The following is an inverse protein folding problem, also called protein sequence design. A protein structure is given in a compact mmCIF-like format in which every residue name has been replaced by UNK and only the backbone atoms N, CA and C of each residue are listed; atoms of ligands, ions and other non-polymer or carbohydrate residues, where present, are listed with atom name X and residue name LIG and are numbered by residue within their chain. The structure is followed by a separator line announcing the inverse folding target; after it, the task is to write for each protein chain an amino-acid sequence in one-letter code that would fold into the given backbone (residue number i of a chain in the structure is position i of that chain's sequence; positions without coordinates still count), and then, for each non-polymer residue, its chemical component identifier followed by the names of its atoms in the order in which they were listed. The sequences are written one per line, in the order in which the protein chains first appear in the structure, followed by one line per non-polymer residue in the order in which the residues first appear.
data_IF_151278977687
#
_entry.id   IF_151278977687
#
_cell.length_a   1.000
_cell.length_b   1.000
_cell.length_c   1.000
_cell.angle_alpha   90.00
_cell.angle_beta   90.00
_cell.angle_gamma   90.00
#
_symmetry.space_group_name_H-M   'P 1'
#
loop_
_entity.id
_entity.type
_entity.pdbx_description
1 polymer ?
#
# COMPACT_ATOMS: atom_id res chain seq x y z
N UNK A 1 -1.89 -27.88 -15.62
CA UNK A 1 -3.07 -27.70 -14.19
C UNK A 1 -3.63 -29.23 -13.98
N UNK A 2 -3.22 -30.52 -14.78
CA UNK A 2 -4.16 -31.33 -15.62
C UNK A 2 -3.79 -32.34 -14.45
N UNK A 3 -3.50 -32.15 -13.48
CA UNK A 3 -3.33 -33.33 -12.39
C UNK A 3 -4.22 -33.85 -11.35
N UNK A 4 -5.36 -34.25 -12.43
CA UNK A 4 -6.71 -34.87 -12.28
C UNK A 4 -7.26 -34.62 -10.50
N UNK A 5 -6.58 -34.04 -9.80
CA UNK A 5 -6.91 -33.66 -8.85
C UNK A 5 -8.31 -31.88 -8.45
N UNK A 6 -8.43 -31.65 -9.68
CA UNK A 6 -9.44 -30.39 -10.18
C UNK A 6 -9.98 -30.52 -11.35
N UNK A 7 -11.69 -31.10 -10.99
CA UNK A 7 -12.90 -30.69 -11.90
C UNK A 7 -13.00 -29.31 -12.85
N UNK A 8 -12.56 -29.21 -13.82
CA UNK A 8 -12.55 -28.41 -14.84
C UNK A 8 -14.15 -28.48 -15.27
N UNK A 9 -15.28 -27.00 -14.94
CA UNK A 9 -16.31 -27.03 -15.79
C UNK A 9 -16.44 -25.93 -16.61
N UNK A 10 -17.02 -25.47 -17.55
CA UNK A 10 -17.23 -24.45 -18.04
C UNK A 10 -18.35 -23.18 -17.53
N UNK A 11 -17.81 -21.95 -17.07
CA UNK A 11 -19.01 -21.35 -15.85
C UNK A 11 -20.40 -21.19 -16.45
N UNK A 12 -21.33 -21.05 -16.15
CA UNK A 12 -22.76 -21.00 -16.33
C UNK A 12 -22.72 -19.37 -17.23
N UNK A 13 -23.69 -19.51 -17.89
CA UNK A 13 -23.83 -18.14 -18.81
C UNK A 13 -24.56 -17.01 -18.08
N UNK A 14 -25.35 -17.17 -16.45
CA UNK A 14 -25.87 -16.49 -16.18
C UNK A 14 -24.91 -16.40 -14.86
N UNK A 15 -23.96 -17.19 -14.56
CA UNK A 15 -22.52 -16.82 -13.49
C UNK A 15 -21.95 -15.59 -14.15
N UNK A 16 -21.63 -15.58 -15.39
CA UNK A 16 -20.89 -14.81 -15.91
C UNK A 16 -21.24 -13.47 -16.18
N UNK A 17 -22.97 -13.38 -16.62
CA UNK A 17 -23.30 -12.34 -16.29
C UNK A 17 -23.45 -11.58 -14.98
N UNK A 18 -23.74 -12.00 -13.93
CA UNK A 18 -23.73 -11.74 -12.56
C UNK A 18 -22.65 -11.34 -12.52
N UNK A 19 -21.46 -12.31 -12.73
CA UNK A 19 -20.24 -11.55 -12.56
C UNK A 19 -19.46 -10.34 -12.99
N UNK A 20 -19.84 -10.21 -14.57
CA UNK A 20 -20.01 -8.51 -15.46
C UNK A 20 -20.30 -7.90 -14.28
N UNK A 21 -21.71 -7.83 -14.14
CA UNK A 21 -22.43 -6.63 -13.22
C UNK A 21 -21.59 -6.47 -11.72
N UNK A 22 -21.39 -7.43 -11.67
CA UNK A 22 -20.81 -7.10 -9.87
C UNK A 22 -19.42 -6.13 -10.19
N UNK A 23 -18.28 -6.60 -11.40
CA UNK A 23 -17.44 -5.91 -11.73
C UNK A 23 -17.33 -4.55 -12.15
N UNK A 24 -18.48 -4.21 -12.84
CA UNK A 24 -18.93 -2.88 -13.42
C UNK A 24 -19.31 -2.11 -12.20
N UNK A 25 -20.10 -2.58 -10.93
CA UNK A 25 -20.36 -2.12 -9.73
C UNK A 25 -18.61 -1.76 -8.95
N UNK A 26 -17.94 -2.88 -9.13
CA UNK A 26 -16.77 -2.43 -8.41
C UNK A 26 -15.60 -1.77 -8.87
N UNK A 27 -15.90 -1.48 -10.55
CA UNK A 27 -15.15 -0.74 -11.33
C UNK A 27 -15.58 0.72 -10.84
N UNK A 28 -16.79 1.38 -10.66
CA UNK A 28 -17.41 2.22 -10.09
C UNK A 28 -17.02 2.85 -9.13
N UNK A 29 -17.22 1.82 -7.67
CA UNK A 29 -16.87 2.20 -6.76
C UNK A 29 -15.54 2.59 -6.58
N UNK A 30 -14.70 1.66 -7.38
CA UNK A 30 -13.08 2.32 -7.19
C UNK A 30 -12.69 3.40 -7.71
N UNK A 31 -13.39 3.86 -9.10
CA UNK A 31 -13.03 4.94 -9.67
C UNK A 31 -13.49 5.93 -8.19
N UNK A 32 -14.71 6.11 -7.99
CA UNK A 32 -15.02 7.15 -6.90
C UNK A 32 -14.02 7.14 -5.82
N UNK A 33 -13.36 6.18 -4.83
CA UNK A 33 -12.58 6.04 -4.70
C UNK A 33 -11.42 6.98 -4.97
N UNK A 34 -11.03 6.72 -5.80
CA UNK A 34 -9.67 6.89 -7.18
C UNK A 34 -10.51 9.00 -6.85
N UNK A 35 -11.07 9.13 -7.02
CA UNK A 35 -11.70 10.69 -7.00
C UNK A 35 -11.39 11.78 -5.39
N UNK A 36 -11.62 10.66 -4.72
CA UNK A 36 -11.55 11.30 -3.31
C UNK A 36 -9.65 11.47 -2.98
N UNK A 37 -9.39 10.47 -3.63
CA UNK A 37 -7.31 10.82 -3.92
C UNK A 37 -7.18 12.02 -4.06
N UNK A 38 -7.45 12.38 -5.25
CA UNK A 38 -7.35 13.43 -6.07
C UNK A 38 -7.31 14.76 -5.83
N UNK A 39 -8.22 15.14 -4.68
CA UNK A 39 -8.93 15.87 -3.88
C UNK A 39 -7.27 16.29 -2.97
N UNK A 40 -6.40 15.16 -2.44
CA UNK A 40 -5.63 15.25 -1.34
C UNK A 40 -4.36 15.74 -2.68
N UNK A 41 -4.25 15.17 -3.84
CA UNK A 41 -3.25 15.56 -5.12
C UNK A 41 -3.27 17.22 -5.23
N UNK A 42 -4.62 17.49 -5.31
CA UNK A 42 -5.13 18.84 -5.58
C UNK A 42 -4.53 19.99 -4.13
N UNK A 43 -4.56 19.57 -2.98
CA UNK A 43 -3.85 20.27 -2.09
C UNK A 43 -2.68 21.06 -2.40
N UNK A 44 -1.99 22.26 -1.94
CA UNK A 44 -0.63 22.44 -2.00
C UNK A 44 0.50 21.46 -1.19
N UNK A 45 1.47 21.74 -1.33
CA UNK A 45 2.88 20.93 -0.86
C UNK A 45 2.51 21.21 0.91
N UNK A 46 2.31 22.58 1.22
CA UNK A 46 1.83 22.53 2.36
C UNK A 46 0.51 21.83 2.97
N UNK A 47 -0.30 22.13 2.81
CA UNK A 47 -1.84 21.29 2.99
C UNK A 47 -1.70 20.35 3.16
N UNK A 48 -1.14 19.46 1.66
CA UNK A 48 -0.88 17.72 1.88
C UNK A 48 0.19 17.27 3.08
N UNK A 49 1.09 18.20 3.41
CA UNK A 49 2.26 18.15 4.54
C UNK A 49 1.51 17.95 5.97
N UNK A 50 0.51 19.36 6.00
CA UNK A 50 -0.30 19.35 7.12
C UNK A 50 -1.15 18.08 7.36
N UNK A 51 -2.08 17.32 6.21
CA UNK A 51 -3.04 16.27 6.27
C UNK A 51 -2.13 15.55 6.93
N UNK A 52 -1.06 14.79 6.29
CA UNK A 52 -0.51 14.21 6.83
C UNK A 52 0.15 14.00 8.62
N UNK A 53 0.78 15.38 8.48
CA UNK A 53 0.99 15.65 10.07
C UNK A 53 0.10 15.19 11.07
N UNK A 54 -1.68 15.80 10.12
CA UNK A 54 -2.85 15.74 11.43
C UNK A 54 -3.39 14.30 11.14
N UNK A 55 -2.34 13.18 10.41
CA UNK A 55 -3.40 11.99 10.62
C UNK A 55 -2.24 10.75 11.36
N UNK A 56 -1.59 11.27 10.63
CA UNK A 56 0.06 10.33 11.49
C UNK A 56 0.38 10.81 13.21
N UNK A 57 0.00 12.13 13.19
CA UNK A 57 -0.33 12.29 14.97
C UNK A 57 -0.48 11.49 15.93
N UNK A 58 -1.82 11.04 15.48
CA UNK A 58 -2.66 10.52 16.13
C UNK A 58 -2.22 8.57 16.39
N UNK A 59 -0.90 8.35 15.77
CA UNK A 59 -0.51 7.06 15.61
C UNK A 59 -0.26 6.98 17.31
N UNK A 60 -0.57 5.68 17.86
CA UNK A 60 -0.50 5.31 19.13
C UNK A 60 0.53 3.46 19.33
N UNK A 61 1.44 3.49 17.95
CA UNK A 61 2.36 2.61 18.01
C UNK A 61 2.33 1.19 18.43
N UNK A 62 0.84 0.46 18.29
CA UNK A 62 0.25 -0.69 18.48
C UNK A 62 0.55 -1.61 17.11
N UNK A 63 1.74 -1.17 16.22
CA UNK A 63 2.16 -2.01 15.34
C UNK A 63 1.01 -2.91 14.47
N UNK A 64 -0.35 -2.84 14.73
CA UNK A 64 -1.23 -3.66 13.83
C UNK A 64 -1.00 -3.71 12.10
N UNK A 65 -0.70 -1.98 11.70
CA UNK A 65 -0.60 -2.06 10.69
C UNK A 65 0.75 -2.76 9.97
N UNK A 66 1.52 -3.21 10.54
CA UNK A 66 2.63 -4.07 10.33
C UNK A 66 1.81 -5.77 10.03
N UNK A 67 1.61 -6.32 11.50
CA UNK A 67 0.81 -7.26 11.24
C UNK A 67 0.01 -7.95 10.35
N UNK A 68 -0.37 -7.28 9.79
CA UNK A 68 -1.38 -7.60 8.41
C UNK A 68 -1.14 -7.51 7.11
N UNK A 69 0.31 -6.46 7.28
CA UNK A 69 0.61 -6.45 5.98
C UNK A 69 1.46 -7.27 5.36
N UNK A 70 0.59 -7.94 4.29
CA UNK A 70 1.70 -9.37 3.50
C UNK A 70 2.48 -9.02 2.82
N UNK A 71 2.87 -7.81 2.45
CA UNK A 71 4.04 -7.27 1.55
C UNK A 71 5.36 -6.89 2.54
N UNK A 72 5.13 -6.97 3.67
CA UNK A 72 6.44 -6.78 4.73
C UNK A 72 6.53 -8.21 5.36
N UNK A 73 8.07 -8.13 4.86
CA UNK A 73 8.80 -9.34 5.54
C UNK A 73 9.49 -10.23 6.65
N UNK A 74 9.14 -8.70 7.33
CA UNK A 74 9.85 -8.42 8.70
C UNK A 74 9.09 -9.20 9.85
N UNK A 75 9.67 -9.57 10.31
CA UNK A 75 9.30 -10.90 11.73
C UNK A 75 9.23 -9.40 13.02
N UNK A 76 8.39 -10.24 14.01
CA UNK A 76 7.95 -9.57 15.18
C UNK A 76 9.29 -8.67 16.05
N UNK A 77 9.83 -9.07 15.80
CA UNK A 77 11.49 -8.51 16.19
C UNK A 77 12.27 -6.94 14.89
N UNK A 78 11.42 -7.15 13.76
CA UNK A 78 11.47 -5.88 13.11
C UNK A 78 12.08 -4.35 13.70
N UNK A 79 13.36 -4.37 13.10
CA UNK A 79 13.94 -3.07 13.79
C UNK A 79 13.06 -1.71 14.13
N UNK A 80 12.07 -1.44 13.02
CA UNK A 80 11.18 -0.45 12.75
C UNK A 80 9.94 -0.42 13.97
N UNK A 81 10.21 -1.29 14.54
CA UNK A 81 8.92 -0.90 15.66
C UNK A 81 9.36 -0.52 16.87
N UNK A 82 11.57 -0.56 17.35
CA UNK A 82 12.15 0.10 17.81
C UNK A 82 12.42 1.37 17.40
N UNK A 83 11.86 2.21 16.66
CA UNK A 83 11.94 3.82 15.98
C UNK A 83 11.28 4.41 16.66
N UNK A 84 10.35 4.13 17.43
CA UNK A 84 9.56 4.89 18.54
C UNK A 84 10.17 4.71 19.68
N UNK A 85 10.59 6.06 20.43
CA UNK A 85 10.78 6.23 21.53
C UNK A 85 9.98 6.86 22.20
N UNK A 86 9.61 7.26 23.57
CA UNK A 86 8.76 7.91 24.27
C UNK A 86 9.35 8.95 24.37
N UNK A 87 10.83 9.18 24.52
CA UNK A 87 11.76 10.68 24.62
C UNK A 87 11.62 11.27 23.57
N UNK A 88 11.35 10.81 22.15
CA UNK A 88 11.15 11.78 20.95
C UNK A 88 10.13 12.47 21.15
N UNK A 89 10.48 14.08 20.69
CA UNK A 89 9.72 14.46 20.66
C UNK A 89 9.02 15.30 19.38
N UNK A 90 8.81 14.23 18.45
CA UNK A 90 8.54 14.06 17.05
C UNK A 90 7.33 13.98 16.99
N UNK A 91 6.36 14.91 16.53
CA UNK A 91 5.03 14.95 15.96
C UNK A 91 4.59 13.59 14.80
N UNK A 92 5.68 13.61 14.48
CA UNK A 92 5.15 12.16 13.45
C UNK A 92 6.61 11.46 13.92
N UNK A 93 6.38 10.04 13.94
CA UNK A 93 7.54 9.41 14.84
C UNK A 93 8.18 8.58 13.55
N UNK A 94 9.40 8.15 13.43
CA UNK A 94 10.21 7.78 12.76
C UNK A 94 9.59 6.30 12.17
N UNK A 95 9.30 5.62 13.38
CA UNK A 95 8.25 4.25 12.57
C UNK A 95 7.44 4.76 11.31
N UNK A 96 6.69 6.00 11.29
CA UNK A 96 5.83 6.34 10.57
C UNK A 96 6.77 6.44 8.85
N UNK A 97 7.38 7.16 8.89
CA UNK A 97 8.23 7.71 7.79
C UNK A 97 9.21 6.09 7.43
N UNK A 98 9.80 5.51 8.11
CA UNK A 98 10.30 4.17 7.53
C UNK A 98 9.48 2.98 7.62
N UNK A 99 8.17 3.29 7.40
CA UNK A 99 6.75 2.34 7.41
C UNK A 99 6.50 2.84 5.59
N UNK A 100 6.40 3.90 5.97
CA UNK A 100 5.78 4.74 4.24
C UNK A 100 6.88 4.25 3.41
N UNK A 101 8.67 4.83 4.12
CA UNK A 101 9.75 4.02 2.87
C UNK A 101 9.85 2.64 2.13
N UNK A 102 9.53 1.69 3.59
CA UNK A 102 10.08 0.20 3.02
C UNK A 102 8.79 -0.30 2.11
N UNK A 103 7.28 0.59 1.91
CA UNK A 103 6.37 0.42 1.14
C UNK A 103 5.96 0.86 -0.21
N UNK A 104 7.15 2.05 -0.23
CA UNK A 104 7.38 2.88 -1.35
C UNK A 104 7.10 2.13 -2.70
N UNK A 105 7.69 0.82 -2.52
CA UNK A 105 7.40 -0.26 -4.42
C UNK A 105 6.64 -1.15 -3.93
N UNK A 106 6.42 -1.45 -2.94
CA UNK A 106 5.90 -2.89 -2.67
C UNK A 106 4.91 -2.82 -2.20
N UNK A 107 3.84 -1.68 -2.41
CA UNK A 107 2.23 -1.45 -1.54
C UNK A 107 1.61 -1.99 -2.80
N UNK A 108 0.33 -2.75 -2.21
CA UNK A 108 -0.26 -3.65 -3.23
C UNK A 108 -1.98 -2.91 -2.68
N UNK A 109 -1.96 -1.63 -1.80
CA UNK A 109 -3.30 -0.81 -1.70
C UNK A 109 -4.15 -1.45 -1.07
N UNK A 110 -3.94 -2.60 -0.35
CA UNK A 110 -4.99 -3.70 -0.06
C UNK A 110 -6.01 -3.39 1.11
N UNK A 111 -5.88 -2.30 1.94
CA UNK A 111 -6.65 -1.84 2.64
C UNK A 111 -6.50 -2.11 4.05
N UNK A 112 -6.00 -3.06 4.61
CA UNK A 112 -5.90 -4.11 5.49
C UNK A 112 -4.93 -2.95 6.70
N UNK A 113 -4.19 -2.51 6.62
CA UNK A 113 -3.88 -1.29 7.38
C UNK A 113 -4.44 -0.40 7.94
N UNK A 114 -5.86 -0.17 6.92
CA UNK A 114 -6.60 0.86 7.38
C UNK A 114 -7.72 0.30 8.01
N UNK A 115 -7.80 -0.65 8.23
CA UNK A 115 -8.95 -1.85 8.37
C UNK A 115 -9.05 -2.19 10.12
N UNK A 116 -7.28 -2.39 10.17
CA UNK A 116 -7.15 -2.33 11.38
C UNK A 116 -6.62 -1.36 12.45
N UNK A 117 -6.44 -0.05 12.10
CA UNK A 117 -6.01 0.67 12.79
C UNK A 117 -7.06 1.21 13.89
N UNK A 118 -7.09 0.97 15.14
CA UNK A 118 -7.38 1.66 16.05
C UNK A 118 -8.06 3.26 16.32
N UNK A 119 -7.42 3.91 15.67
CA UNK A 119 -7.48 4.95 15.48
C UNK A 119 -7.77 5.99 14.07
N UNK A 120 -8.57 5.23 13.60
CA UNK A 120 -8.84 5.42 12.37
C UNK A 120 -8.11 5.99 11.10
N UNK A 121 -6.84 6.04 11.18
CA UNK A 121 -5.84 6.65 10.51
C UNK A 121 -5.91 6.38 9.00
N UNK A 122 -6.04 6.92 7.92
CA UNK A 122 -6.41 6.68 6.55
C UNK A 122 -4.99 6.31 5.72
N UNK A 123 -4.40 5.12 6.47
CA UNK A 123 -3.20 4.54 6.31
C UNK A 123 -3.03 3.80 4.45
N UNK A 124 -4.16 3.45 4.08
CA UNK A 124 -4.41 3.09 2.78
C UNK A 124 -3.90 4.01 1.73
N UNK A 125 -4.37 5.35 1.97
CA UNK A 125 -4.96 6.46 1.35
C UNK A 125 -2.97 7.12 1.16
N UNK A 126 -2.27 7.14 2.63
CA UNK A 126 -1.43 7.67 2.57
C UNK A 126 -0.34 6.64 1.67
N UNK A 127 -0.33 5.58 2.40
CA UNK A 127 0.86 4.63 1.66
C UNK A 127 0.61 4.20 0.12
N UNK A 128 -0.25 4.67 -0.32
CA UNK A 128 -1.01 4.40 -1.93
C UNK A 128 0.05 5.86 -2.65
N UNK A 129 -0.55 6.86 -2.01
CA UNK A 129 0.35 8.13 -2.60
C UNK A 129 1.81 8.43 -2.72
N UNK A 130 2.46 7.53 -1.87
CA UNK A 130 4.03 7.46 -1.72
C UNK A 130 4.33 6.01 -3.17
N UNK A 131 3.16 5.19 -3.04
CA UNK A 131 3.68 4.55 -3.62
C UNK A 131 3.23 4.26 -4.73
N UNK A 132 2.10 4.91 -5.49
CA UNK A 132 2.04 4.75 -6.77
C UNK A 132 2.63 5.70 -7.47
N UNK A 133 3.84 6.68 -6.99
CA UNK A 133 4.73 7.70 -7.70
C UNK A 133 5.74 6.71 -7.72
N UNK A 134 6.16 6.10 -7.04
CA UNK A 134 7.82 5.28 -6.84
C UNK A 134 7.59 3.79 -7.81
N UNK A 135 6.14 3.51 -7.46
CA UNK A 135 6.35 2.36 -8.36
C UNK A 135 6.15 2.99 -10.43
N UNK A 136 5.45 3.61 -10.42
CA UNK A 136 5.60 4.18 -11.83
C UNK A 136 6.85 4.99 -12.26
N UNK A 137 7.51 5.39 -11.20
CA UNK A 137 9.19 6.13 -11.40
C UNK A 137 10.11 5.13 -11.63
N UNK A 138 9.68 3.68 -11.37
CA UNK A 138 10.40 2.96 -11.28
C UNK A 138 10.19 1.22 -12.40
N UNK A 139 9.22 1.59 -13.17
CA UNK A 139 8.36 0.57 -14.01
C UNK A 139 7.98 -0.51 -13.49
N UNK A 140 7.37 -0.10 -11.81
CA UNK A 140 7.35 -1.55 -11.22
C UNK A 140 6.14 -2.00 -10.82
N UNK A 141 5.19 -2.55 -11.01
CA UNK A 141 4.09 -3.33 -10.56
C UNK A 141 3.83 -4.13 -9.35
N UNK A 142 4.06 -4.51 -8.63
CA UNK A 142 3.88 -5.57 -6.80
C UNK A 142 3.24 -6.41 -7.83
N UNK A 143 3.09 -7.99 -7.84
CA UNK A 143 2.64 -8.47 -7.67
C UNK A 143 2.47 -9.54 -9.38
N UNK A 144 3.07 -8.71 -9.86
CA UNK A 144 2.40 -9.47 -11.41
C UNK A 144 3.91 -10.03 -12.26
N UNK A 145 4.91 -10.27 -11.46
CA UNK A 145 5.96 -11.68 -11.74
C UNK A 145 6.52 -12.07 -10.53
N UNK A 146 6.21 -13.30 -10.26
CA UNK A 146 6.43 -13.85 -8.75
C UNK A 146 8.04 -13.81 -9.01
N UNK A 147 8.71 -14.04 -10.13
CA UNK A 147 9.99 -14.37 -9.80
C UNK A 147 10.73 -12.58 -9.88
N UNK A 148 10.00 -11.29 -9.83
CA UNK A 148 10.00 -10.05 -9.69
C UNK A 148 10.74 -10.03 -8.08
N UNK A 149 11.57 -9.24 -8.24
CA UNK A 149 11.64 -8.67 -6.36
C UNK A 149 11.16 -7.39 -6.93
N UNK A 150 10.50 -6.64 -5.65
CA UNK A 150 10.86 -5.22 -4.63
C UNK A 150 11.81 -4.55 -5.27
N UNK A 151 11.88 -3.24 -5.95
CA UNK A 151 13.48 -2.52 -6.09
C UNK A 151 14.01 -2.39 -5.15
N UNK A 152 13.48 -2.37 -4.05
CA UNK A 152 13.62 -1.93 -2.62
C UNK A 152 14.87 -2.98 -1.93
N UNK A 153 14.49 -4.13 -2.64
CA UNK A 153 15.25 -5.42 -1.80
C UNK A 153 16.52 -5.42 -3.15
N UNK A 154 16.59 -4.96 -4.13
CA UNK A 154 17.53 -5.65 -5.40
C UNK A 154 18.61 -5.07 -4.79
N UNK A 155 20.00 -5.22 -5.27
CA UNK A 155 21.50 -4.54 -5.32
C UNK A 155 21.89 -3.73 -5.87
N UNK A 156 21.17 -3.80 -7.16
CA UNK A 156 21.15 -2.59 -7.76
C UNK A 156 19.76 -1.73 -8.01
N UNK A 157 20.29 -0.56 -7.76
CA UNK A 157 18.90 0.57 -7.83
C UNK A 157 18.73 0.63 -9.33
N UNK A 158 17.57 0.48 -9.56
CA UNK A 158 16.58 0.63 -11.22
C UNK A 158 16.80 1.94 -11.05
N UNK A 159 17.07 3.28 -10.39
CA UNK A 159 16.99 4.28 -10.51
C UNK A 159 18.31 5.04 -11.61
N UNK A 160 19.67 4.13 -11.52
CA UNK A 160 21.03 4.46 -12.33
C UNK A 160 20.65 4.52 -13.85
N UNK A 161 19.45 3.86 -14.63
CA UNK A 161 19.62 3.59 -16.01
C UNK A 161 18.95 5.10 -16.57
N UNK A 162 18.12 5.83 -16.28
CA UNK A 162 17.82 6.97 -16.68
C UNK A 162 18.09 8.39 -16.56
N UNK A 163 19.47 8.53 -17.09
CA UNK A 163 19.63 10.09 -17.35
C UNK A 163 21.39 9.91 -18.69
N UNK A 164 20.01 9.65 -19.92
CA UNK A 164 20.72 10.15 -21.37
C UNK A 164 19.27 10.89 -21.69
#
# INVERSE_FOLDING_TARGET
MDSGYVEIEEAPGEGIEKRKKIEAGMQKLAESWKEKLDEISKLSRSGRFEFYVDALKNCIHCGACKEVCPVCPCEANAKCLDMNDEKDSYVVSMYNMLRIFHLMDSCIHCGECEDVCPVDIPLTLILRRFSERMQRRLGYTPGMDVRERPPLYETELRWSAEEE
#
